data_IF_665386661357
#
_entry.id   IF_665386661357
#
_cell.length_a   1.000
_cell.length_b   1.000
_cell.length_c   1.000
_cell.angle_alpha   90.00
_cell.angle_beta   90.00
_cell.angle_gamma   90.00
#
_symmetry.space_group_name_H-M   'P 1'
#
loop_
_entity.id
_entity.type
_entity.pdbx_description
1 polymer ?
#
# COMPACT_ATOMS: atom_id res chain seq x y z
N UNK A 1 16.12 42.09 17.76
CA UNK A 1 17.42 40.85 17.14
C UNK A 1 16.71 39.92 18.62
N UNK A 2 15.77 38.87 18.25
CA UNK A 2 15.23 38.22 19.51
C UNK A 2 16.02 37.07 18.65
N UNK A 3 16.90 36.65 20.17
CA UNK A 3 18.09 35.23 20.28
C UNK A 3 16.60 34.34 19.69
N UNK A 4 17.06 33.41 18.40
CA UNK A 4 16.80 32.35 18.10
C UNK A 4 16.70 31.28 19.24
N UNK A 5 15.95 30.93 20.22
CA UNK A 5 15.84 29.58 21.08
C UNK A 5 16.71 28.84 20.04
N UNK A 6 18.35 28.17 20.57
CA UNK A 6 18.87 27.04 20.01
C UNK A 6 18.14 25.73 21.37
N UNK A 7 17.08 25.21 20.42
CA UNK A 7 16.27 24.41 20.70
C UNK A 7 17.52 23.33 21.63
N UNK A 8 16.72 23.16 22.90
CA UNK A 8 18.07 22.00 23.72
C UNK A 8 17.63 20.98 22.85
N UNK A 9 18.74 20.52 22.35
CA UNK A 9 19.10 18.66 21.69
C UNK A 9 18.73 17.51 21.92
N UNK A 10 18.76 17.80 23.61
CA UNK A 10 18.57 16.82 24.45
C UNK A 10 17.59 16.28 24.94
N UNK A 11 16.27 17.12 24.07
CA UNK A 11 14.91 17.22 24.70
C UNK A 11 14.41 16.86 23.34
N UNK A 12 14.91 16.93 22.33
CA UNK A 12 14.28 16.11 21.01
C UNK A 12 13.98 14.88 20.78
N UNK A 13 12.78 14.21 20.53
CA UNK A 13 13.02 12.85 19.82
C UNK A 13 13.57 12.90 17.86
N UNK A 14 14.25 12.27 17.82
CA UNK A 14 14.37 12.23 16.54
C UNK A 14 14.11 10.69 15.82
N UNK A 15 13.52 11.25 14.78
CA UNK A 15 12.67 10.15 13.81
C UNK A 15 13.45 10.22 12.72
N UNK A 16 14.40 8.73 12.26
CA UNK A 16 14.91 8.59 11.01
C UNK A 16 14.08 8.15 9.90
N UNK A 17 13.38 8.55 8.99
CA UNK A 17 12.51 8.60 7.90
C UNK A 17 11.06 8.81 8.21
N UNK A 18 10.88 9.29 6.97
CA UNK A 18 9.73 10.58 6.52
C UNK A 18 8.75 9.81 5.86
N UNK A 19 8.58 8.50 5.78
CA UNK A 19 7.33 7.40 5.72
C UNK A 19 5.93 7.52 6.54
N UNK A 20 5.05 6.91 6.22
CA UNK A 20 3.93 6.87 6.98
C UNK A 20 3.98 6.42 8.22
N UNK A 21 4.85 5.75 9.00
CA UNK A 21 4.62 5.32 9.90
C UNK A 21 5.61 6.76 10.99
N UNK A 22 6.78 7.13 10.44
CA UNK A 22 7.57 7.96 11.09
C UNK A 22 6.78 9.34 10.94
N UNK A 23 5.83 9.98 10.17
CA UNK A 23 5.26 10.85 9.94
C UNK A 23 3.95 10.76 10.92
N UNK A 24 3.44 9.87 11.14
CA UNK A 24 2.57 9.34 12.37
C UNK A 24 2.85 9.50 13.56
N UNK A 25 4.00 9.00 13.98
CA UNK A 25 4.87 9.23 15.15
C UNK A 25 4.95 10.59 15.41
N UNK A 26 5.74 11.43 13.85
CA UNK A 26 6.03 13.08 14.70
C UNK A 26 4.80 13.67 15.08
N UNK A 27 3.76 13.20 14.33
CA UNK A 27 2.68 14.16 14.46
C UNK A 27 1.53 13.40 16.14
N UNK A 28 1.66 12.46 16.52
CA UNK A 28 1.61 12.18 17.40
C UNK A 28 2.27 12.75 18.80
N UNK A 29 3.32 13.11 18.81
CA UNK A 29 4.55 13.21 19.75
C UNK A 29 4.15 14.88 19.46
N UNK A 30 3.94 15.73 18.77
CA UNK A 30 4.11 17.36 18.26
C UNK A 30 2.55 17.64 19.02
N UNK A 31 1.91 17.27 18.98
CA UNK A 31 0.26 17.08 19.75
C UNK A 31 0.34 16.98 20.90
N UNK A 32 0.74 15.96 21.21
CA UNK A 32 1.43 16.02 22.76
C UNK A 32 2.28 17.03 23.62
N UNK A 33 3.19 17.64 23.14
CA UNK A 33 3.77 18.96 23.36
C UNK A 33 5.33 18.49 23.38
N UNK A 34 5.77 17.41 22.37
CA UNK A 34 7.06 16.67 22.48
C UNK A 34 8.22 17.21 21.21
N UNK A 35 9.05 17.36 21.70
CA UNK A 35 9.59 18.57 20.18
C UNK A 35 10.14 17.44 19.47
N UNK A 36 10.05 17.32 18.02
CA UNK A 36 10.49 16.29 16.72
C UNK A 36 11.37 16.91 15.97
N UNK A 37 12.11 16.24 15.69
CA UNK A 37 13.12 16.18 14.11
C UNK A 37 13.00 15.35 13.05
N UNK A 38 12.32 15.01 12.17
CA UNK A 38 12.62 13.76 11.38
C UNK A 38 13.36 14.38 10.23
N UNK A 39 14.58 12.96 9.98
CA UNK A 39 14.97 12.87 8.74
C UNK A 39 14.95 12.37 7.97
N UNK A 40 14.97 12.41 6.91
CA UNK A 40 14.40 12.13 5.37
C UNK A 40 15.59 11.97 4.95
N UNK A 41 15.86 10.16 4.53
CA UNK A 41 17.42 10.53 3.16
C UNK A 41 17.00 10.77 1.37
N UNK A 42 15.62 10.98 1.34
CA UNK A 42 15.16 11.05 -0.15
C UNK A 42 14.83 12.33 -0.29
N UNK A 43 14.40 12.85 -1.37
CA UNK A 43 13.88 14.20 -1.81
C UNK A 43 12.30 14.45 -1.55
N UNK A 44 11.63 13.59 -0.98
CA UNK A 44 10.46 13.64 -0.43
C UNK A 44 9.92 12.95 0.71
N UNK A 45 8.63 13.33 0.87
CA UNK A 45 8.16 12.65 2.67
C UNK A 45 7.42 11.47 1.66
N UNK A 46 6.20 10.31 2.68
CA UNK A 46 5.61 9.43 2.34
C UNK A 46 6.57 8.22 1.72
N UNK A 47 7.77 8.15 2.22
CA UNK A 47 8.76 6.33 1.14
C UNK A 47 8.04 6.24 0.22
N UNK A 48 7.13 4.84 0.38
CA UNK A 48 6.73 4.50 -0.80
C UNK A 48 5.15 5.07 -1.25
N UNK A 49 4.72 6.21 -0.39
CA UNK A 49 3.19 6.42 -0.60
C UNK A 49 3.91 7.66 -1.36
N UNK A 50 4.07 8.00 -2.26
CA UNK A 50 4.64 9.34 -3.59
C UNK A 50 3.91 9.35 -4.69
N UNK A 51 3.93 10.27 -5.02
CA UNK A 51 3.50 11.02 -6.88
C UNK A 51 4.13 11.44 -7.87
N UNK A 52 4.68 11.24 -8.43
CA UNK A 52 5.68 11.83 -9.46
C UNK A 52 4.46 12.61 -10.22
N UNK A 53 5.13 14.10 -10.95
CA UNK A 53 4.37 14.68 -12.12
C UNK A 53 5.05 14.35 -13.04
N UNK A 54 4.83 13.65 -14.08
CA UNK A 54 5.32 13.59 -15.41
C UNK A 54 4.40 13.92 -16.84
N UNK A 55 4.95 14.82 -17.70
CA UNK A 55 4.12 15.35 -18.83
C UNK A 55 2.53 16.03 -18.16
N UNK A 56 2.82 16.12 -17.26
CA UNK A 56 0.99 16.96 -16.83
C UNK A 56 0.17 15.41 -16.14
N UNK A 57 1.19 14.27 -16.37
CA UNK A 57 0.46 13.00 -15.14
C UNK A 57 0.48 13.01 -14.35
N UNK A 58 -0.38 12.18 -13.09
CA UNK A 58 -0.29 12.06 -11.97
C UNK A 58 0.57 10.43 -11.42
N UNK A 59 1.65 10.49 -11.57
CA UNK A 59 1.91 9.13 -11.07
C UNK A 59 2.66 8.59 -9.65
N UNK A 60 1.72 7.96 -8.96
CA UNK A 60 2.15 6.89 -7.95
C UNK A 60 3.01 5.87 -8.15
N UNK A 61 4.37 5.98 -7.27
CA UNK A 61 5.13 4.80 -7.10
C UNK A 61 4.41 3.41 -7.31
N UNK A 62 4.34 2.99 -8.41
CA UNK A 62 3.36 1.79 -8.49
C UNK A 62 1.59 2.00 -8.56
N UNK A 63 1.02 1.00 -8.62
CA UNK A 63 -0.62 1.04 -8.67
C UNK A 63 -0.82 1.30 -7.13
N UNK A 64 -1.45 2.35 -6.43
CA UNK A 64 -1.99 2.02 -5.04
C UNK A 64 -3.53 2.33 -4.80
N UNK A 65 -3.85 2.13 -3.45
CA UNK A 65 -5.18 2.67 -3.31
C UNK A 65 -5.22 2.61 -1.98
N UNK A 66 -6.02 3.80 -1.35
CA UNK A 66 -6.57 4.17 -0.33
C UNK A 66 -7.71 3.41 0.29
N UNK A 67 -7.81 2.72 1.17
CA UNK A 67 -8.96 1.99 2.27
C UNK A 67 -9.84 3.05 2.72
N UNK A 68 -10.88 3.55 2.41
CA UNK A 68 -11.37 4.53 3.33
C UNK A 68 -12.39 4.34 5.03
N UNK A 69 -11.70 2.72 4.67
CA UNK A 69 -12.75 2.25 5.70
C UNK A 69 -11.57 1.69 7.00
N UNK A 70 -10.12 2.27 6.33
CA UNK A 70 -9.10 2.83 7.77
C UNK A 70 -9.17 2.97 8.94
N UNK A 71 -9.47 2.77 9.96
CA UNK A 71 -10.20 3.48 10.91
C UNK A 71 -9.03 4.46 11.51
N UNK A 72 -7.65 3.89 12.19
CA UNK A 72 -6.74 5.03 12.53
C UNK A 72 -6.14 5.80 11.52
N UNK A 73 -6.15 5.10 10.12
CA UNK A 73 -6.37 6.85 9.60
C UNK A 73 -6.96 7.75 9.22
N UNK A 74 -8.24 7.10 8.80
CA UNK A 74 -9.60 8.16 8.97
C UNK A 74 -9.56 8.85 9.72
N UNK A 75 -9.15 8.48 11.09
CA UNK A 75 -9.33 9.41 12.12
C UNK A 75 -7.65 10.69 12.06
N UNK A 76 -7.20 10.18 11.42
CA UNK A 76 -5.50 11.00 11.79
C UNK A 76 -5.59 11.94 10.54
N UNK A 77 -6.33 11.44 8.95
CA UNK A 77 -6.62 12.60 7.99
C UNK A 77 -7.72 13.74 7.70
N UNK A 78 -7.43 14.58 6.93
CA UNK A 78 -8.61 14.88 6.50
C UNK A 78 -8.78 14.11 5.15
N UNK A 79 -10.24 13.15 5.66
CA UNK A 79 -10.55 12.77 3.73
C UNK A 79 -11.19 13.42 3.33
N UNK A 80 -11.66 14.37 3.59
CA UNK A 80 -12.46 15.81 2.09
C UNK A 80 -11.23 16.64 1.89
N UNK A 81 -10.65 16.78 2.39
CA UNK A 81 -9.90 17.83 1.69
C UNK A 81 -8.64 16.89 0.48
N UNK A 82 -8.56 15.41 1.05
CA UNK A 82 -8.20 14.82 0.46
C UNK A 82 -8.79 14.37 -1.01
N UNK A 83 -10.03 14.67 -1.00
CA UNK A 83 -11.46 14.31 -2.15
C UNK A 83 -11.32 12.99 -3.02
N UNK A 84 -11.33 12.15 -1.98
CA UNK A 84 -11.26 10.92 -2.27
C UNK A 84 -12.09 10.21 -3.52
N UNK A 85 -11.79 9.75 -4.49
CA UNK A 85 -12.51 9.31 -5.63
C UNK A 85 -12.37 7.70 -5.62
N UNK A 86 -13.90 7.25 -5.49
CA UNK A 86 -13.91 5.75 -5.23
C UNK A 86 -14.21 5.42 -6.70
N UNK A 87 -13.97 3.67 -6.65
CA UNK A 87 -13.58 2.60 -7.49
C UNK A 87 -15.06 2.05 -7.30
N UNK A 88 -15.69 1.33 -8.75
CA UNK A 88 -16.65 0.50 -8.02
C UNK A 88 -16.21 -0.36 -7.51
N UNK A 89 -17.30 -0.86 -7.03
CA UNK A 89 -16.74 -2.45 -5.73
C UNK A 89 -17.28 -3.63 -6.75
N UNK A 90 -16.23 -3.89 -7.52
CA UNK A 90 -15.85 -5.63 -8.04
C UNK A 90 -14.75 -5.16 -9.00
N UNK A 91 -14.86 -5.90 -10.18
CA UNK A 91 -13.74 -5.98 -11.03
C UNK A 91 -14.19 -6.43 -12.70
N UNK A 92 -13.16 -6.09 -13.59
CA UNK A 92 -13.19 -6.84 -14.48
C UNK A 92 -12.29 -8.02 -14.95
N UNK A 93 -12.91 -9.36 -14.99
CA UNK A 93 -11.83 -10.25 -15.21
C UNK A 93 -11.36 -10.56 -16.28
N UNK A 94 -10.56 -10.77 -16.79
CA UNK A 94 -10.03 -11.50 -18.18
C UNK A 94 -10.04 -13.47 -17.93
N UNK A 95 -11.09 -13.73 -18.49
CA UNK A 95 -11.18 -15.01 -18.41
C UNK A 95 -10.32 -16.10 -19.88
N UNK A 96 -9.15 -15.26 -20.13
CA UNK A 96 -8.68 -15.83 -21.55
C UNK A 96 -9.44 -15.35 -22.98
N UNK A 97 -10.51 -15.05 -22.65
CA UNK A 97 -11.41 -14.64 -24.27
C UNK A 97 -11.75 -13.35 -24.26
N UNK A 98 -11.95 -12.88 -22.65
CA UNK A 98 -12.88 -11.03 -22.88
C UNK A 98 -13.17 -10.90 -21.14
N UNK A 99 -12.84 -9.81 -20.47
CA UNK A 99 -13.24 -9.17 -19.76
C UNK A 99 -14.59 -9.19 -19.05
N UNK A 100 -14.96 -10.02 -18.20
CA UNK A 100 -16.35 -10.94 -17.28
C UNK A 100 -16.27 -9.60 -15.93
N UNK A 101 -17.43 -8.99 -15.90
CA UNK A 101 -18.12 -8.59 -14.82
C UNK A 101 -18.22 -9.21 -13.52
N UNK A 102 -17.47 -8.90 -12.74
CA UNK A 102 -17.69 -9.48 -11.38
C UNK A 102 -17.69 -8.47 -10.11
N UNK A 103 -19.23 -8.31 -9.78
CA UNK A 103 -19.53 -7.00 -8.87
C UNK A 103 -19.85 -7.46 -7.32
N UNK A 104 -19.56 -6.32 -7.05
CA UNK A 104 -19.94 -7.08 -5.22
C UNK A 104 -21.68 -6.73 -5.10
N UNK A 105 -22.33 -7.87 -5.13
CA UNK A 105 -23.81 -7.57 -5.41
C UNK A 105 -24.62 -6.89 -4.29
N UNK A 106 -23.98 -7.29 -3.04
CA UNK A 106 -24.79 -6.25 -2.13
C UNK A 106 -24.20 -4.77 -1.85
N UNK A 107 -23.51 -4.25 -3.14
CA UNK A 107 -23.55 -2.78 -2.73
C UNK A 107 -24.06 -2.26 -4.12
N UNK A 108 -23.95 -3.24 -5.10
CA UNK A 108 -24.66 -2.74 -6.21
C UNK A 108 -25.55 -4.67 -6.87
N UNK A 109 -27.02 -4.05 -6.16
CA UNK A 109 -28.38 -5.27 -5.98
C UNK A 109 -28.48 -5.40 -7.75
N UNK A 110 -28.45 -4.43 -8.49
CA UNK A 110 -28.84 -4.57 -9.62
C UNK A 110 -27.91 -5.52 -10.93
N UNK A 111 -26.44 -5.74 -10.52
CA UNK A 111 -25.12 -6.36 -11.26
C UNK A 111 -25.58 -8.42 -10.68
N UNK A 112 -26.70 -8.36 -9.86
CA UNK A 112 -26.62 -9.81 -9.17
C UNK A 112 -26.76 -10.46 -10.79
N UNK A 113 -27.14 -10.26 -11.60
CA UNK A 113 -27.49 -11.46 -13.26
C UNK A 113 -26.42 -11.18 -13.33
N UNK A 114 -25.16 -10.18 -13.97
CA UNK A 114 -24.08 -10.07 -14.12
C UNK A 114 -23.39 -11.07 -13.56
N UNK A 115 -23.11 -10.84 -12.23
CA UNK A 115 -22.00 -11.89 -11.30
C UNK A 115 -23.07 -12.85 -11.32
N UNK A 116 -23.58 -13.37 -11.22
CA UNK A 116 -24.55 -14.73 -10.94
C UNK A 116 -23.89 -15.75 -12.26
N UNK A 117 -23.89 -15.10 -13.42
CA UNK A 117 -23.61 -15.94 -14.81
C UNK A 117 -21.98 -15.79 -15.30
N UNK A 118 -21.25 -14.82 -14.60
CA UNK A 118 -20.08 -14.72 -14.98
C UNK A 118 -19.18 -16.35 -14.93
N UNK A 119 -18.78 -16.95 -15.34
CA UNK A 119 -18.02 -18.34 -15.50
C UNK A 119 -16.88 -17.77 -14.38
N UNK A 120 -16.66 -17.15 -13.15
CA UNK A 120 -15.94 -17.38 -12.50
C UNK A 120 -16.18 -17.65 -11.28
N UNK A 121 -15.95 -18.99 -10.61
CA UNK A 121 -16.41 -19.72 -9.95
C UNK A 121 -17.71 -20.33 -10.17
N UNK A 122 -17.90 -20.90 -8.85
CA UNK A 122 -19.69 -21.77 -8.99
C UNK A 122 -20.38 -20.63 -8.20
N UNK A 123 -21.88 -21.00 -7.93
CA UNK A 123 -22.74 -20.61 -7.41
C UNK A 123 -22.37 -20.48 -6.28
N UNK A 124 -22.12 -21.61 -5.78
CA UNK A 124 -21.35 -22.04 -4.29
C UNK A 124 -20.74 -20.94 -3.51
N UNK A 125 -19.67 -20.64 -4.81
CA UNK A 125 -18.55 -19.65 -4.69
C UNK A 125 -19.08 -18.54 -4.31
N UNK A 126 -19.92 -18.23 -5.27
CA UNK A 126 -20.74 -16.71 -4.95
C UNK A 126 -21.26 -16.51 -3.58
N UNK A 127 -22.09 -17.36 -3.13
CA UNK A 127 -22.48 -17.90 -1.94
C UNK A 127 -21.67 -17.47 -0.90
N UNK A 128 -20.48 -18.62 -0.78
CA UNK A 128 -19.69 -18.06 0.20
C UNK A 128 -19.04 -16.97 0.31
N UNK A 129 -18.87 -16.01 -0.58
CA UNK A 129 -18.18 -14.66 -0.74
C UNK A 129 -19.02 -14.02 0.15
N UNK A 130 -20.28 -14.36 0.25
CA UNK A 130 -21.35 -13.36 1.02
C UNK A 130 -21.05 -14.18 2.45
N UNK A 131 -21.22 -15.13 2.81
CA UNK A 131 -21.08 -15.64 4.10
C UNK A 131 -19.61 -15.39 4.77
N UNK A 132 -18.42 -15.36 4.26
CA UNK A 132 -17.23 -14.76 4.57
C UNK A 132 -17.22 -13.39 4.60
N UNK A 133 -18.05 -12.82 3.65
CA UNK A 133 -18.43 -11.26 4.30
C UNK A 133 -19.18 -11.04 5.39
N UNK A 134 -19.98 -11.91 5.57
CA UNK A 134 -20.91 -11.48 6.52
C UNK A 134 -20.01 -11.80 8.19
N UNK A 135 -19.21 -12.96 8.53
CA UNK A 135 -18.35 -13.44 9.37
C UNK A 135 -17.38 -12.17 9.50
N UNK A 136 -16.37 -11.80 8.53
CA UNK A 136 -15.55 -10.79 8.80
C UNK A 136 -16.06 -9.56 8.95
N UNK A 137 -17.31 -8.70 8.28
CA UNK A 137 -17.69 -7.89 8.99
C UNK A 137 -18.14 -7.88 10.47
N UNK A 138 -18.63 -8.85 10.80
CA UNK A 138 -19.13 -8.80 12.24
C UNK A 138 -17.66 -9.22 13.18
N UNK A 139 -16.54 -9.67 12.86
CA UNK A 139 -15.64 -10.02 13.91
C UNK A 139 -14.14 -8.56 14.02
N UNK A 140 -14.51 -8.83 15.26
CA UNK A 140 -13.24 -7.53 15.54
C UNK A 140 -11.96 -7.37 15.09
N UNK A 141 -11.06 -6.11 14.42
CA UNK A 141 -10.02 -6.51 14.13
C UNK A 141 -8.77 -7.38 15.46
N UNK A 142 -8.75 -7.25 16.63
CA UNK A 142 -8.14 -7.66 17.35
C UNK A 142 -8.60 -9.45 17.11
N UNK A 143 -9.58 -9.91 17.23
CA UNK A 143 -10.33 -11.05 17.02
C UNK A 143 -9.56 -11.29 15.07
N UNK A 144 -9.38 -10.83 14.88
CA UNK A 144 -8.99 -11.23 13.29
C UNK A 144 -7.19 -11.21 13.37
N UNK A 145 -6.70 -10.53 13.88
CA UNK A 145 -5.15 -10.65 14.30
C UNK A 145 -5.10 -11.43 15.48
N UNK A 146 -6.10 -12.17 16.59
CA UNK A 146 -5.56 -13.32 17.64
C UNK A 146 -5.90 -14.75 16.73
N UNK A 147 -6.75 -15.08 15.97
CA UNK A 147 -7.24 -15.98 15.01
C UNK A 147 -6.11 -16.83 14.72
N UNK A 148 -6.23 -17.85 13.98
CA UNK A 148 -5.44 -19.05 13.62
C UNK A 148 -5.26 -18.43 11.94
N UNK A 149 -3.18 -18.47 12.13
CA UNK A 149 -2.32 -18.12 11.20
C UNK A 149 -2.53 -19.19 10.42
N UNK A 150 -2.82 -19.06 8.82
CA UNK A 150 -2.23 -19.94 7.92
C UNK A 150 -1.92 -19.40 6.71
N UNK A 151 -1.61 -19.85 5.57
CA UNK A 151 -1.62 -19.19 3.90
C UNK A 151 -2.98 -18.73 3.43
N UNK A 152 -3.30 -17.45 3.00
CA UNK A 152 -4.67 -17.12 2.58
C UNK A 152 -5.05 -18.25 1.65
N UNK A 153 -4.05 -19.25 0.70
CA UNK A 153 -4.76 -19.95 -0.33
C UNK A 153 -4.79 -21.55 0.69
N UNK A 154 -4.16 -21.67 1.72
CA UNK A 154 -5.18 -23.02 2.65
C UNK A 154 -6.30 -22.54 3.70
N UNK A 155 -6.57 -21.47 4.17
CA UNK A 155 -7.22 -20.40 4.50
C UNK A 155 -8.67 -20.59 3.73
N UNK A 156 -8.90 -20.02 2.27
CA UNK A 156 -9.58 -20.07 1.25
C UNK A 156 -10.29 -21.52 0.66
N UNK A 157 -9.34 -22.15 0.53
CA UNK A 157 -9.42 -23.65 0.54
C UNK A 157 -10.24 -24.55 1.83
N UNK A 158 -9.79 -23.98 2.83
CA UNK A 158 -10.61 -24.66 4.42
C UNK A 158 -11.70 -23.98 4.56
N UNK A 159 -12.12 -22.67 3.64
CA UNK A 159 -13.66 -22.26 4.14
C UNK A 159 -14.51 -22.81 2.66
N UNK A 160 -14.12 -23.52 2.24
CA UNK A 160 -14.45 -24.54 0.86
C UNK A 160 -14.85 -23.83 -0.45
N UNK A 161 -14.23 -22.52 -0.67
CA UNK A 161 -13.93 -22.21 -1.99
C UNK A 161 -13.40 -22.98 -3.29
N UNK A 162 -13.84 -23.47 -4.40
CA UNK A 162 -13.28 -24.06 -5.74
C UNK A 162 -11.84 -23.40 -5.83
N UNK A 163 -11.32 -24.65 -6.55
CA UNK A 163 -9.51 -24.08 -7.14
C UNK A 163 -10.88 -23.03 -8.70
N UNK A 164 -11.82 -23.08 -9.29
CA UNK A 164 -11.55 -21.94 -10.11
C UNK A 164 -12.04 -20.45 -9.34
N UNK A 165 -12.55 -20.25 -8.18
CA UNK A 165 -12.67 -19.18 -7.91
C UNK A 165 -11.49 -18.66 -7.39
N UNK A 166 -10.72 -19.46 -6.79
CA UNK A 166 -9.24 -19.33 -6.02
C UNK A 166 -8.52 -18.44 -7.43
N UNK A 167 -8.19 -19.67 -8.32
CA UNK A 167 -7.42 -19.43 -9.37
C UNK A 167 -7.55 -17.75 -10.16
N UNK A 168 -9.20 -17.59 -11.07
CA UNK A 168 -9.47 -16.45 -11.40
C UNK A 168 -9.79 -15.95 -10.75
N UNK A 169 -9.90 -15.83 -10.02
CA UNK A 169 -10.56 -13.92 -8.47
C UNK A 169 -9.25 -13.59 -7.85
N UNK A 170 -9.18 -14.96 -6.95
CA UNK A 170 -8.76 -14.38 -5.20
C UNK A 170 -7.07 -14.21 -5.79
N UNK A 171 -6.77 -15.26 -6.39
CA UNK A 171 -5.09 -15.07 -6.95
C UNK A 171 -4.32 -13.45 -7.69
N UNK A 172 -5.62 -13.34 -8.54
CA UNK A 172 -5.16 -12.16 -9.57
C UNK A 172 -5.69 -10.95 -8.55
N UNK A 173 -6.80 -10.99 -7.90
CA UNK A 173 -6.74 -9.75 -7.19
C UNK A 173 -6.01 -9.48 -6.17
N UNK A 174 -5.58 -10.59 -4.83
CA UNK A 174 -4.83 -10.63 -3.88
C UNK A 174 -3.54 -10.44 -3.96
N UNK A 175 -3.07 -11.49 -5.38
CA UNK A 175 -1.80 -11.43 -5.85
C UNK A 175 -1.58 -10.12 -5.97
N UNK A 176 -2.05 -8.77 -6.38
CA UNK A 176 -1.85 -7.53 -6.58
C UNK A 176 -1.83 -6.39 -5.83
N UNK A 177 -2.24 -7.46 -4.39
CA UNK A 177 -2.81 -6.43 -3.68
C UNK A 177 -1.33 -7.34 -2.45
N UNK A 178 -1.30 -8.29 -2.42
CA UNK A 178 0.27 -8.96 -1.57
C UNK A 178 1.41 -8.98 -2.78
N UNK A 179 1.30 -8.37 -3.40
CA UNK A 179 2.88 -8.33 -4.83
C UNK A 179 3.16 -9.83 -5.01
N UNK A 180 2.47 -10.89 -5.08
CA UNK A 180 2.51 -12.43 -5.04
C UNK A 180 1.67 -13.47 -5.76
N UNK A 181 1.96 -14.28 -6.38
CA UNK A 181 0.80 -15.02 -6.97
C UNK A 181 0.26 -16.69 -6.11
N UNK A 182 1.07 -16.96 -5.10
CA UNK A 182 1.07 -17.74 -4.54
C UNK A 182 -0.44 -18.20 -3.04
N UNK A 183 -0.61 -16.98 -2.84
CA UNK A 183 -1.45 -16.42 -1.94
C UNK A 183 -0.67 -17.20 -0.64
N UNK A 184 0.66 -16.93 -0.65
CA UNK A 184 1.20 -17.56 0.62
C UNK A 184 1.22 -16.74 1.78
N UNK A 185 0.95 -14.98 1.58
CA UNK A 185 0.40 -14.16 2.35
C UNK A 185 -0.69 -14.66 3.73
N UNK A 186 -0.50 -14.41 5.16
CA UNK A 186 -1.22 -14.47 6.03
C UNK A 186 -2.28 -14.42 6.27
N UNK A 187 -3.70 -15.48 6.39
CA UNK A 187 -4.53 -15.19 6.11
C UNK A 187 -5.57 -14.28 7.26
N UNK A 188 -4.60 -13.95 8.29
CA UNK A 188 -4.97 -12.40 9.00
C UNK A 188 -5.07 -11.13 7.85
N UNK A 189 -3.71 -10.94 7.31
CA UNK A 189 -3.61 -10.03 6.11
C UNK A 189 -4.87 -10.56 5.42
N UNK A 190 -5.15 -11.19 4.69
CA UNK A 190 -6.31 -11.69 3.87
C UNK A 190 -8.10 -10.91 4.54
N UNK A 191 -8.14 -11.37 5.70
CA UNK A 191 -9.44 -11.16 6.71
C UNK A 191 -9.00 -9.95 7.12
N UNK A 192 -8.28 -8.88 7.14
CA UNK A 192 -8.20 -7.72 7.60
C UNK A 192 -8.55 -6.64 5.73
N UNK A 193 -7.73 -6.96 4.49
CA UNK A 193 -8.11 -6.51 3.64
C UNK A 193 -9.52 -6.56 2.96
N UNK A 194 -9.92 -8.23 2.84
CA UNK A 194 -11.18 -7.98 3.05
C UNK A 194 -12.07 -8.16 3.83
N UNK A 195 -12.08 -7.40 5.09
CA UNK A 195 -13.50 -6.78 6.09
C UNK A 195 -12.81 -5.00 5.23
N UNK A 196 -11.87 -4.80 5.35
CA UNK A 196 -12.11 -3.33 4.74
C UNK A 196 -12.35 -3.22 3.50
N UNK A 197 -12.40 -3.89 2.65
CA UNK A 197 -13.32 -3.91 1.33
C UNK A 197 -14.85 -3.92 1.65
N UNK A 198 -15.00 -4.71 2.19
CA UNK A 198 -16.19 -5.10 2.65
C UNK A 198 -17.19 -3.80 3.31
N UNK A 199 -15.88 -3.21 4.35
CA UNK A 199 -16.86 -1.86 5.30
C UNK A 199 -16.68 -0.84 4.23
N UNK A 200 -15.85 -0.76 3.50
CA UNK A 200 -15.66 0.94 2.46
C UNK A 200 -15.45 0.35 0.94
N UNK A 201 -14.28 2.10 0.54
CA UNK A 201 -14.70 1.71 -1.03
C UNK A 201 -12.73 1.52 -1.46
N UNK A 202 -12.00 1.11 -2.17
CA UNK A 202 -10.66 1.73 -3.03
C UNK A 202 -10.54 3.46 -3.23
N UNK A 203 -10.45 4.07 -3.05
CA UNK A 203 -10.34 5.22 -3.33
C UNK A 203 -8.58 5.75 -3.82
N UNK A 204 -8.57 6.76 -4.69
CA UNK A 204 -7.55 7.63 -4.65
C UNK A 204 -8.07 8.64 -4.36
N UNK A 205 -6.92 9.73 -3.71
CA UNK A 205 -6.73 11.15 -3.66
C UNK A 205 -6.89 11.71 -5.29
N UNK A 206 -7.48 12.50 -5.07
CA UNK A 206 -7.68 13.62 -6.67
C UNK A 206 -5.94 14.03 -7.13
N UNK A 207 -5.54 14.16 -6.06
CA UNK A 207 -4.10 14.95 -6.36
C UNK A 207 -2.99 14.03 -5.92
N UNK A 208 -3.15 12.60 -6.06
CA UNK A 208 -2.62 11.58 -6.00
C UNK A 208 -2.39 11.16 -4.64
N UNK A 209 -1.43 9.86 -4.19
CA UNK A 209 -1.51 9.34 -3.12
C UNK A 209 -0.16 10.11 -2.35
N UNK A 210 0.70 10.72 -2.64
CA UNK A 210 1.10 11.77 -2.44
C UNK A 210 0.96 12.81 -1.36
N UNK A 211 -0.59 12.86 -1.23
CA UNK A 211 -0.87 14.13 -0.64
C UNK A 211 -0.79 13.64 0.50
N UNK A 212 -1.30 12.37 0.84
CA UNK A 212 -1.70 11.68 2.63
C UNK A 212 -0.53 12.37 3.07
N UNK A 213 0.84 11.86 2.84
CA UNK A 213 1.96 12.21 3.54
C UNK A 213 2.12 13.73 3.69
N UNK A 214 1.66 14.46 2.53
CA UNK A 214 1.81 15.78 2.98
C UNK A 214 0.83 16.38 4.02
N UNK A 215 -0.60 16.11 4.22
CA UNK A 215 -0.97 16.31 5.17
C UNK A 215 -0.56 16.03 6.62
N UNK A 216 0.09 15.23 6.79
CA UNK A 216 0.84 14.63 7.93
C UNK A 216 1.95 15.59 8.42
N UNK A 217 2.52 16.16 7.34
CA UNK A 217 3.92 17.07 7.45
C UNK A 217 3.01 18.65 7.79
N UNK A 218 2.04 18.87 6.92
CA UNK A 218 1.48 20.21 7.16
C UNK A 218 0.87 20.45 8.65
N UNK A 219 0.95 19.24 9.44
CA UNK A 219 0.79 19.63 10.93
C UNK A 219 1.62 19.84 12.18
N UNK A 220 3.09 19.65 11.37
CA UNK A 220 4.20 19.70 11.78
C UNK A 220 4.83 21.14 12.17
N UNK A 221 5.85 21.64 12.83
CA UNK A 221 6.38 22.95 12.76
C UNK A 221 7.13 22.59 11.63
N UNK A 222 7.53 24.03 10.91
CA UNK A 222 8.30 24.33 9.86
C UNK A 222 9.73 24.25 10.18
N UNK A 223 10.34 23.25 9.22
CA UNK A 223 11.81 22.49 9.94
C UNK A 223 11.70 21.63 10.30
N UNK A 224 10.80 21.22 10.84
CA UNK A 224 11.10 19.73 11.74
C UNK A 224 11.06 18.41 10.85
N UNK A 225 11.03 18.65 9.49
CA UNK A 225 11.15 17.58 8.80
C UNK A 225 12.65 18.10 7.84
N UNK A 226 13.32 17.35 8.09
CA UNK A 226 14.47 17.77 6.78
C UNK A 226 14.96 16.40 6.02
N UNK A 227 15.16 17.50 4.70
CA UNK A 227 14.98 16.31 2.96
C UNK A 227 16.57 16.14 3.08
N UNK A 228 17.07 15.32 2.63
CA UNK A 228 18.13 14.87 1.63
C UNK A 228 19.37 14.63 2.95
N UNK A 229 18.59 14.44 4.53
CA UNK A 229 19.36 13.83 5.45
C UNK A 229 19.55 12.27 5.79
N UNK A 230 20.62 11.68 5.25
CA UNK A 230 20.62 10.23 5.60
C UNK A 230 21.47 10.15 6.94
N UNK A 231 20.62 9.47 7.20
CA UNK A 231 20.84 9.09 8.38
C UNK A 231 22.53 7.57 8.44
N UNK A 232 23.13 6.87 9.01
CA UNK A 232 24.05 6.52 8.53
C UNK A 232 24.56 5.55 10.09
N UNK A 233 24.02 5.50 11.08
CA UNK A 233 24.02 5.62 12.38
C UNK A 233 23.25 5.54 13.52
N UNK A 234 22.41 4.68 14.23
CA UNK A 234 21.77 4.77 15.45
C UNK A 234 22.44 4.48 16.99
N UNK A 235 22.20 5.21 17.98
CA UNK A 235 22.50 4.65 19.11
C UNK A 235 21.56 5.14 20.41
N UNK A 236 21.12 4.68 21.44
CA UNK A 236 20.01 4.58 22.20
C UNK A 236 19.55 6.29 22.22
N UNK A 237 20.78 7.57 22.07
CA UNK A 237 20.23 8.80 22.14
C UNK A 237 21.41 9.70 21.17
N UNK A 238 21.88 9.14 20.01
CA UNK A 238 22.20 9.79 19.02
C UNK A 238 22.47 9.12 17.80
N UNK A 239 21.88 10.00 16.79
CA UNK A 239 22.63 9.49 15.44
C UNK A 239 23.40 9.94 14.74
N UNK A 240 23.90 9.72 13.61
CA UNK A 240 25.11 9.88 12.86
C UNK A 240 24.58 10.34 11.53
N UNK A 241 24.92 11.28 10.99
CA UNK A 241 24.45 11.62 9.66
C UNK A 241 25.49 10.85 8.63
N UNK A 242 25.30 10.81 7.45
CA UNK A 242 25.96 10.61 6.16
C UNK A 242 27.34 11.96 6.08
N UNK A 243 27.07 13.04 6.70
CA UNK A 243 28.04 14.72 6.18
C UNK A 243 29.04 14.15 7.66
N UNK A 244 28.37 13.19 8.50
CA UNK A 244 29.61 12.84 9.84
C UNK A 244 29.01 14.32 10.91
N UNK A 245 27.92 14.24 10.70
CA UNK A 245 27.40 15.31 11.90
C UNK A 245 26.66 14.47 13.33
N UNK A 246 26.97 14.74 14.16
CA UNK A 246 26.16 14.16 15.33
C UNK A 246 25.34 14.41 16.07
N UNK A 247 24.02 13.97 15.89
CA UNK A 247 23.17 14.42 16.79
C UNK A 247 22.27 14.02 17.72
N UNK A 248 22.72 14.95 19.19
CA UNK A 248 21.91 14.28 20.07
C UNK A 248 20.28 14.02 20.04
N UNK A 249 20.20 13.20 20.78
CA UNK A 249 18.29 13.28 21.06
C UNK A 249 17.69 12.92 22.23
N UNK A 250 16.58 12.98 22.85
CA UNK A 250 15.90 12.40 24.14
C UNK A 250 15.63 11.14 23.44
N UNK A 251 15.05 10.69 22.46
CA UNK A 251 15.32 8.97 21.97
C UNK A 251 14.89 8.61 20.51
N UNK A 252 15.41 7.77 19.78
CA UNK A 252 15.98 7.56 18.99
C UNK A 252 14.62 7.07 18.00
N UNK A 253 13.87 7.37 17.23
CA UNK A 253 12.97 6.57 16.64
C UNK A 253 13.12 5.62 14.73
N UNK A 254 13.80 4.37 14.81
CA UNK A 254 13.50 4.08 13.35
C UNK A 254 12.36 3.76 12.67
N UNK A 255 12.11 4.61 11.81
CA UNK A 255 10.66 4.47 10.71
C UNK A 255 11.18 4.06 9.59
N UNK A 256 12.46 3.56 9.10
CA UNK A 256 12.93 3.05 7.72
C UNK A 256 11.93 1.84 7.42
N UNK A 257 12.35 1.70 6.17
CA UNK A 257 11.75 0.23 5.74
C UNK A 257 12.45 -0.57 6.43
N UNK A 258 11.87 -1.72 6.23
CA UNK A 258 12.59 -3.11 7.47
C UNK A 258 14.05 -3.26 6.75
N UNK A 259 14.30 -3.28 5.88
CA UNK A 259 16.00 -3.28 5.20
C UNK A 259 16.77 -2.50 5.78
N UNK A 260 16.71 -0.98 5.13
CA UNK A 260 17.36 -0.03 6.11
C UNK A 260 17.39 0.32 7.50
N UNK A 261 16.77 -0.16 8.56
CA UNK A 261 16.16 -0.53 9.82
C UNK A 261 17.31 -1.70 10.67
N UNK A 262 17.29 -2.71 9.53
CA UNK A 262 18.31 -3.70 9.49
C UNK A 262 19.68 -3.33 9.22
N UNK A 263 20.45 -2.18 8.50
CA UNK A 263 21.29 -1.95 8.38
C UNK A 263 21.68 -0.72 9.75
N UNK A 264 20.67 -0.20 9.56
CA UNK A 264 20.82 0.73 11.17
C UNK A 264 21.23 0.01 12.48
N UNK A 265 20.84 -1.04 12.41
CA UNK A 265 20.56 -1.62 14.10
C UNK A 265 21.09 -3.27 13.04
N UNK A 266 22.22 -4.00 13.13
CA UNK A 266 22.67 -4.93 11.97
C UNK A 266 22.37 -6.52 13.38
N UNK A 267 22.29 -6.43 14.27
CA UNK A 267 21.47 -7.22 15.17
C UNK A 267 19.92 -8.11 14.60
N UNK A 268 19.42 -6.97 14.32
CA UNK A 268 17.86 -7.20 13.70
C UNK A 268 17.60 -7.53 12.11
N UNK A 269 18.72 -7.63 11.27
CA UNK A 269 19.09 -7.53 10.16
C UNK A 269 18.36 -8.77 9.59
N UNK A 270 18.67 -10.33 10.38
CA UNK A 270 18.36 -11.68 10.16
C UNK A 270 16.94 -11.58 10.53
N UNK A 271 16.20 -11.07 11.06
CA UNK A 271 14.53 -10.62 11.75
C UNK A 271 14.07 -9.75 10.69
N UNK A 272 14.42 -9.14 9.79
CA UNK A 272 13.61 -8.41 8.81
C UNK A 272 13.16 -8.67 7.74
N UNK A 273 11.68 -9.09 7.43
CA UNK A 273 11.38 -9.63 6.09
C UNK A 273 12.05 -9.20 4.99
N UNK A 274 11.55 -10.72 4.11
CA UNK A 274 12.10 -10.03 2.75
C UNK A 274 10.84 -9.34 1.84
N UNK A 275 11.05 -8.35 0.99
CA UNK A 275 10.31 -7.51 0.40
C UNK A 275 9.56 -8.59 -1.36
N UNK A 276 9.06 -8.22 -1.23
CA UNK A 276 7.74 -8.35 -2.53
C UNK A 276 8.12 -7.34 -3.30
N UNK A 277 8.45 -7.52 -4.89
CA UNK A 277 8.72 -6.53 -5.75
C UNK A 277 7.38 -6.56 -7.20
N UNK A 278 7.17 -5.44 -7.79
CA UNK A 278 6.53 -5.12 -8.71
C UNK A 278 7.00 -4.33 -9.62
N UNK A 279 6.95 -4.43 -10.84
CA UNK A 279 6.78 -3.83 -12.24
C UNK A 279 5.60 -3.04 -12.59
N UNK A 280 5.60 -2.07 -12.80
CA UNK A 280 4.52 -1.29 -13.18
C UNK A 280 4.78 -0.25 -14.29
N UNK A 281 3.60 -0.35 -15.02
CA UNK A 281 4.25 0.15 -16.43
C UNK A 281 3.00 1.16 -16.67
N UNK A 282 3.24 2.52 -16.58
CA UNK A 282 2.39 3.46 -17.27
C UNK A 282 2.18 3.74 -18.95
N UNK A 283 0.38 3.65 -19.31
CA UNK A 283 0.69 3.97 -20.67
C UNK A 283 -0.76 5.39 -20.92
N UNK A 284 -0.71 6.00 -21.63
CA UNK A 284 -1.30 6.84 -22.19
C UNK A 284 -2.80 6.42 -23.28
N UNK A 285 -3.49 6.77 -23.28
CA UNK A 285 -4.38 6.13 -24.49
C UNK A 285 -5.38 7.52 -24.43
N UNK A 286 -5.91 7.67 -26.01
CA UNK A 286 -6.88 9.01 -26.49
C UNK A 286 -7.85 8.89 -25.80
N UNK A 287 -8.49 7.83 -25.34
CA UNK A 287 -9.84 7.38 -24.72
C UNK A 287 -9.40 6.28 -23.44
N UNK A 288 -10.23 6.34 -22.65
CA UNK A 288 -10.56 5.15 -21.89
C UNK A 288 -10.99 3.59 -22.86
N UNK A 289 -10.26 2.41 -22.39
CA UNK A 289 -10.63 1.58 -23.16
C UNK A 289 -11.78 0.97 -22.07
N UNK A 290 -12.11 1.33 -20.53
CA UNK A 290 -12.88 0.54 -19.84
C UNK A 290 -13.85 1.59 -19.40
N UNK A 291 -13.97 2.90 -19.64
CA UNK A 291 -14.64 3.83 -19.51
C UNK A 291 -15.37 3.86 -18.00
N UNK A 292 -15.45 2.98 -16.64
CA UNK A 292 -15.63 3.07 -15.52
C UNK A 292 -14.33 2.76 -14.71
N UNK A 293 -14.07 3.19 -13.44
CA UNK A 293 -13.24 3.34 -12.20
C UNK A 293 -13.39 1.92 -11.55
N UNK A 294 -12.77 1.15 -12.83
CA UNK A 294 -12.77 -0.68 -12.15
C UNK A 294 -11.73 -1.17 -12.32
N UNK A 295 -11.29 -1.96 -11.95
CA UNK A 295 -10.10 -2.80 -12.06
C UNK A 295 -10.20 -3.99 -13.01
N UNK A 296 -9.36 -4.23 -13.53
CA UNK A 296 -9.02 -5.18 -14.74
C UNK A 296 -8.03 -6.12 -14.34
N UNK A 297 -8.32 -7.37 -13.95
CA UNK A 297 -7.58 -8.75 -13.32
C UNK A 297 -7.31 -9.54 -14.29
N UNK A 298 -6.64 -10.64 -14.38
CA UNK A 298 -5.85 -11.22 -15.14
C UNK A 298 -6.40 -12.59 -14.41
N UNK A 299 -7.50 -13.14 -14.90
CA UNK A 299 -7.98 -14.32 -14.58
C UNK A 299 -7.90 -15.62 -15.49
N UNK A 300 -7.01 -15.65 -16.70
CA UNK A 300 -6.58 -16.43 -17.19
C UNK A 300 -5.40 -17.65 -16.79
N UNK A 301 -5.16 -16.81 -15.89
CA UNK A 301 -3.66 -17.56 -15.17
C UNK A 301 -2.63 -17.52 -16.01
N UNK A 302 -2.61 -17.08 -17.72
CA UNK A 302 -1.52 -17.01 -18.23
C UNK A 302 -1.15 -15.30 -18.04
N UNK A 303 0.62 -15.14 -18.71
CA UNK A 303 0.69 -13.62 -19.31
C UNK A 303 2.00 -13.35 -17.87
N UNK A 304 1.85 -11.83 -18.26
CA UNK A 304 2.67 -11.36 -17.74
C UNK A 304 2.09 -10.20 -16.67
N UNK A 305 0.81 -9.99 -17.25
CA UNK A 305 0.04 -8.89 -16.80
C UNK A 305 -0.86 -9.20 -15.75
N UNK A 306 -0.99 -8.81 -14.31
CA UNK A 306 -1.30 -9.23 -13.10
C UNK A 306 -2.72 -8.25 -12.92
N UNK A 307 -2.65 -7.20 -13.38
CA UNK A 307 -4.00 -6.11 -13.29
C UNK A 307 -3.86 -4.54 -13.95
N UNK A 308 -4.86 -4.06 -14.69
CA UNK A 308 -4.42 -2.92 -15.12
C UNK A 308 -5.65 -2.44 -14.91
N UNK A 309 -5.43 -0.97 -14.44
CA UNK A 309 -6.34 -0.10 -13.94
C UNK A 309 -6.30 1.55 -14.76
N UNK A 310 -7.09 2.23 -15.64
CA UNK A 310 -7.54 3.29 -15.49
C UNK A 310 -7.72 4.39 -14.55
N UNK A 311 -6.51 4.83 -14.16
CA UNK A 311 -6.57 6.01 -13.15
C UNK A 311 -7.72 7.11 -13.13
N UNK A 312 -7.59 7.98 -14.49
CA UNK A 312 -8.05 8.75 -14.62
C UNK A 312 -9.78 8.40 -14.60
N UNK A 313 -10.26 7.17 -14.86
CA UNK A 313 -11.74 7.03 -15.09
C UNK A 313 -11.63 6.86 -13.66
N UNK A 314 -11.41 6.77 -12.55
CA UNK A 314 -11.61 6.85 -11.37
C UNK A 314 -11.03 8.43 -10.09
N UNK A 315 -10.04 9.06 -11.30
CA UNK A 315 -9.84 10.21 -10.49
C UNK A 315 -9.31 11.09 -11.79
N UNK A 316 -10.25 11.74 -12.37
CA UNK A 316 -10.02 12.66 -13.70
C UNK A 316 -8.75 13.89 -13.84
N UNK A 317 -8.50 14.24 -12.78
CA UNK A 317 -6.94 14.92 -12.23
C UNK A 317 -5.60 14.11 -12.56
N UNK A 318 -5.93 12.75 -12.54
CA UNK A 318 -4.39 12.24 -12.80
C UNK A 318 -3.65 12.34 -14.02
N UNK A 319 -4.99 12.47 -15.07
CA UNK A 319 -4.36 12.72 -16.42
C UNK A 319 -5.36 14.17 -16.79
N UNK A 320 -4.04 15.06 -18.02
CA UNK A 320 -4.23 16.04 -18.75
C UNK A 320 -5.91 15.81 -19.52
N UNK A 321 -6.42 16.84 -19.54
CA UNK A 321 -7.65 16.41 -20.50
C UNK A 321 -7.90 16.05 -21.67
N UNK A 322 -8.72 15.37 -21.66
CA UNK A 322 -8.85 13.99 -23.40
C UNK A 322 -7.99 12.97 -23.18
N UNK A 323 -7.29 12.94 -21.96
CA UNK A 323 -6.35 11.65 -22.62
C UNK A 323 -6.73 10.54 -20.77
N UNK A 324 -6.07 9.13 -21.01
CA UNK A 324 -6.82 8.65 -20.21
C UNK A 324 -5.01 7.84 -19.43
N UNK A 325 -4.87 7.85 -18.30
CA UNK A 325 -3.56 7.41 -17.95
C UNK A 325 -3.86 5.75 -17.31
N UNK A 326 -3.48 4.78 -17.87
CA UNK A 326 -3.42 3.53 -17.31
C UNK A 326 -2.18 3.35 -16.87
N UNK A 327 -2.59 2.37 -15.98
CA UNK A 327 -1.40 1.58 -14.82
C UNK A 327 -1.57 -0.09 -14.81
N UNK A 328 -0.59 -0.45 -15.36
CA UNK A 328 -0.20 -1.90 -15.69
C UNK A 328 0.64 -2.73 -15.24
N UNK A 329 0.45 -3.66 -13.56
CA UNK A 329 1.21 -4.28 -12.60
C UNK A 329 1.60 -5.59 -13.04
N UNK A 330 2.57 -5.87 -13.37
CA UNK A 330 3.59 -6.87 -13.45
C UNK A 330 3.98 -7.39 -12.05
N UNK A 331 3.66 -8.88 -11.40
CA UNK A 331 4.49 -9.13 -10.07
C UNK A 331 6.19 -9.53 -10.35
N UNK A 332 6.66 -9.31 -9.67
CA UNK A 332 8.31 -9.33 -9.35
C UNK A 332 8.90 -8.23 -10.28
N UNK A 333 10.38 -8.24 -10.69
CA UNK A 333 10.99 -7.70 -11.14
C UNK A 333 10.99 -8.02 -12.39
N UNK A 334 10.98 -7.40 -13.80
CA UNK A 334 10.75 -7.33 -14.74
C UNK A 334 11.92 -6.50 -15.68
N UNK A 335 13.04 -6.54 -15.93
CA UNK A 335 13.87 -5.93 -16.65
C UNK A 335 14.09 -6.41 -18.19
N UNK A 336 13.33 -6.93 -18.64
CA UNK A 336 13.37 -7.63 -20.07
C UNK A 336 13.17 -6.90 -20.88
N UNK A 337 13.92 -6.02 -22.06
CA UNK A 337 14.26 -5.18 -22.84
C UNK A 337 12.83 -4.88 -24.04
N UNK A 338 12.42 -6.48 -24.40
CA UNK A 338 10.91 -6.63 -25.10
C UNK A 338 9.32 -5.86 -23.37
N UNK A 339 9.84 -5.98 -22.57
CA UNK A 339 8.92 -5.87 -21.40
C UNK A 339 7.11 -4.88 -21.99
N UNK A 340 7.43 -3.84 -22.94
CA UNK A 340 6.51 -3.04 -23.07
C UNK A 340 6.09 -3.56 -24.01
N UNK A 341 6.56 -4.03 -25.49
CA UNK A 341 6.32 -4.75 -26.46
C UNK A 341 5.27 -5.99 -25.95
N UNK A 342 5.43 -6.61 -24.67
CA UNK A 342 4.90 -7.68 -24.57
C UNK A 342 3.68 -7.45 -23.77
N UNK A 343 3.39 -6.97 -22.89
CA UNK A 343 2.52 -6.39 -22.27
C UNK A 343 1.24 -5.60 -23.32
N UNK A 344 2.19 -4.78 -24.20
CA UNK A 344 1.00 -3.99 -25.42
C UNK A 344 0.40 -5.55 -25.69
N UNK A 345 1.09 -6.16 -26.20
CA UNK A 345 0.43 -7.68 -27.27
C UNK A 345 -0.52 -8.28 -26.31
N UNK A 346 0.10 -8.47 -24.93
CA UNK A 346 -1.20 -9.30 -24.19
C UNK A 346 -2.40 -8.40 -24.12
N UNK A 347 -2.45 -7.03 -24.06
CA UNK A 347 -3.04 -6.38 -23.85
C UNK A 347 -4.19 -5.89 -25.33
N UNK A 348 -3.62 -6.18 -25.85
CA UNK A 348 -4.19 -6.17 -27.28
C UNK A 348 -5.66 -7.54 -27.32
N UNK A 349 -5.37 -8.81 -26.52
CA UNK A 349 -6.45 -9.86 -25.78
C UNK A 349 -7.81 -9.14 -25.28
N UNK A 350 -6.75 -8.01 -24.09
CA UNK A 350 -8.03 -7.59 -23.27
C UNK A 350 -9.21 -6.55 -23.87
N UNK A 351 -8.63 -5.55 -24.86
CA UNK A 351 -9.03 -4.61 -25.11
C UNK A 351 -8.71 -3.90 -26.87
N UNK A 352 -8.31 -4.94 -27.81
CA UNK A 352 -8.33 -4.83 -28.57
C UNK A 352 -7.36 -4.19 -29.42
N UNK A 353 -7.68 -3.94 -30.56
CA UNK A 353 -5.89 -3.12 -31.70
C UNK A 353 -5.74 -1.72 -30.92
N UNK A 354 -6.61 -1.20 -30.54
CA UNK A 354 -7.09 -0.04 -29.89
C UNK A 354 -5.51 0.52 -28.90
N UNK A 355 -4.70 -0.74 -28.11
CA UNK A 355 -3.63 -0.84 -27.25
C UNK A 355 -2.41 -0.68 -28.33
N UNK A 356 -2.38 -0.68 -29.88
CA UNK A 356 -1.07 -0.48 -30.34
C UNK A 356 -0.82 0.75 -30.68
N UNK A 357 -1.88 1.88 -30.04
CA UNK A 357 -1.44 3.18 -30.18
C UNK A 357 -1.20 3.78 -28.81
N UNK A 358 -1.23 3.16 -27.98
CA UNK A 358 -1.19 3.74 -26.43
C UNK A 358 0.28 4.09 -26.13
N UNK A 359 0.54 5.20 -25.77
CA UNK A 359 1.82 5.77 -25.95
C UNK A 359 2.90 5.04 -24.35
N UNK A 360 3.82 4.50 -24.37
CA UNK A 360 4.15 3.79 -23.00
C UNK A 360 4.98 5.08 -22.58
N UNK A 361 4.92 5.63 -21.37
CA UNK A 361 4.69 7.32 -20.21
C UNK A 361 6.21 6.62 -19.71
N UNK A 362 5.92 5.17 -18.71
CA UNK A 362 7.28 5.12 -17.68
C UNK A 362 6.90 3.93 -17.44
N UNK A 363 7.82 3.29 -16.96
CA UNK A 363 8.01 1.63 -16.33
C UNK A 363 8.68 1.73 -14.86
N UNK A 364 8.43 1.48 -13.62
CA UNK A 364 8.78 1.84 -12.29
C UNK A 364 8.85 0.30 -11.77
N UNK A 365 10.68 0.45 -11.83
CA UNK A 365 10.72 -1.42 -11.30
C UNK A 365 10.86 -1.19 -9.78
N UNK A 366 9.87 -1.75 -8.82
CA UNK A 366 9.24 -1.35 -6.99
C UNK A 366 10.31 -2.56 -6.45
N UNK A 367 11.36 -2.39 -5.91
CA UNK A 367 12.11 -3.71 -5.58
C UNK A 367 11.71 -3.83 -4.28
N UNK A 368 11.06 -2.66 -3.49
CA UNK A 368 10.68 -2.57 -2.19
C UNK A 368 9.51 -2.19 -1.99
N UNK A 369 8.68 -3.24 -2.92
CA UNK A 369 7.01 -2.60 -3.11
C UNK A 369 6.21 -3.01 -1.43
N UNK A 370 6.22 -4.55 -1.15
CA UNK A 370 5.62 -4.79 0.22
C UNK A 370 6.46 -5.93 0.79
N UNK A 371 6.55 -5.65 2.82
CA UNK A 371 7.27 -6.42 3.05
C UNK A 371 6.60 -7.64 3.48
N UNK A 372 7.20 -8.91 3.12
CA UNK A 372 6.74 -10.42 3.03
C UNK A 372 6.29 -10.65 4.37
N UNK A 373 4.53 -11.15 4.51
CA UNK A 373 3.56 -11.46 5.30
C UNK A 373 3.66 -12.73 5.57
N UNK A 374 4.52 -13.82 5.55
CA UNK A 374 3.90 -15.14 5.34
C UNK A 374 2.86 -15.35 7.16
N UNK A 375 2.72 -16.78 7.46
CA UNK A 375 2.01 -17.26 8.36
C UNK A 375 2.92 -17.01 9.33
N UNK A 376 2.49 -16.57 10.59
CA UNK A 376 3.68 -16.65 12.20
C UNK A 376 5.16 -16.32 11.90
N UNK A 377 5.11 -15.59 11.13
CA UNK A 377 6.45 -14.81 10.61
C UNK A 377 6.91 -13.78 11.71
N UNK A 378 6.08 -13.01 12.83
CA UNK A 378 5.84 -12.24 13.52
C UNK A 378 5.98 -12.98 15.35
N UNK A 379 6.03 -13.85 14.77
CA UNK A 379 5.94 -14.27 16.41
C UNK A 379 5.37 -13.63 17.29
N UNK A 380 5.40 -14.01 18.78
CA UNK A 380 4.47 -13.37 20.11
C UNK A 380 4.52 -11.95 19.84
N UNK A 381 5.55 -11.25 19.19
CA UNK A 381 5.86 -9.65 18.39
C UNK A 381 4.63 -9.12 17.78
N UNK A 382 3.75 -9.90 16.82
CA UNK A 382 3.07 -9.49 15.94
C UNK A 382 1.70 -8.58 16.91
N UNK A 383 1.68 -8.90 17.66
CA UNK A 383 0.52 -7.60 18.69
C UNK A 383 1.18 -6.29 18.96
N UNK A 384 2.03 -6.20 19.11
CA UNK A 384 3.10 -4.58 19.70
C UNK A 384 2.74 -3.69 18.60
N UNK A 385 3.46 -4.00 17.08
CA UNK A 385 3.52 -3.37 16.21
C UNK A 385 4.62 -2.43 16.25
N UNK A 386 5.19 -2.38 17.04
CA UNK A 386 6.69 -1.96 17.38
C UNK A 386 7.46 -2.77 17.91
N UNK A 387 8.84 -2.30 17.78
CA UNK A 387 10.01 -2.89 19.15
C UNK A 387 10.59 -1.75 19.79
N UNK A 388 11.16 -2.11 20.49
CA UNK A 388 11.93 -1.26 21.58
C UNK A 388 13.42 -2.00 21.69
N UNK A 389 14.36 -1.50 20.56
CA UNK A 389 15.68 -2.27 20.77
C UNK A 389 16.74 -1.53 21.42
N UNK A 390 17.06 -1.94 22.65
CA UNK A 390 18.31 -1.26 23.46
C UNK A 390 18.02 0.00 23.99
N UNK A 391 16.83 0.53 23.49
CA UNK A 391 16.70 1.90 23.79
C UNK A 391 16.26 3.03 22.60
N UNK A 392 16.32 1.82 21.34
CA UNK A 392 16.01 2.56 20.17
C UNK A 392 14.49 1.85 19.90
N UNK A 393 13.80 2.84 18.97
CA UNK A 393 12.60 2.44 19.00
C UNK A 393 12.24 2.53 17.47
N UNK A 394 11.45 1.35 17.26
CA UNK A 394 11.29 0.82 15.83
C UNK A 394 9.72 0.61 15.60
N UNK A 395 9.61 1.63 14.34
CA UNK A 395 7.82 1.58 13.61
C UNK A 395 8.15 1.23 12.28
N UNK A 396 6.89 0.77 11.77
CA UNK A 396 6.80 0.32 10.48
C UNK A 396 5.80 -0.55 10.26
N UNK A 397 5.29 -0.35 8.89
CA UNK A 397 4.31 -1.37 7.92
C UNK A 397 4.65 -2.99 8.70
N UNK A 398 6.18 -3.33 8.54
CA UNK A 398 6.88 -4.75 8.69
C UNK A 398 6.13 -5.48 10.26
N UNK A 399 6.05 -4.08 11.16
CA UNK A 399 5.93 -4.78 12.83
C UNK A 399 4.70 -5.12 12.51
N UNK A 400 3.70 -4.49 11.91
CA UNK A 400 2.47 -4.61 12.02
C UNK A 400 1.41 -5.36 11.01
N UNK A 401 1.19 -4.78 9.89
CA UNK A 401 0.29 -5.16 8.31
C UNK A 401 0.96 -4.35 7.42
N UNK A 402 1.52 -4.97 6.76
CA UNK A 402 1.95 -4.40 5.32
C UNK A 402 0.82 -3.38 4.69
N UNK A 403 0.58 -2.03 5.18
CA UNK A 403 -0.34 -1.01 4.82
C UNK A 403 -0.67 -0.12 5.06
N UNK A 404 -0.63 1.31 5.00
CA UNK A 404 -0.60 2.16 5.14
C UNK A 404 -1.23 2.73 6.77
N UNK A 405 -2.51 1.73 6.72
CA UNK A 405 -3.24 1.63 8.16
C UNK A 405 -1.87 1.38 9.10
N UNK A 406 -1.52 -0.30 8.73
CA UNK A 406 -0.04 -0.88 9.34
C UNK A 406 0.81 0.58 9.95
N UNK A 407 0.92 1.16 9.08
CA UNK A 407 2.22 2.30 9.45
C UNK A 407 1.78 2.88 10.06
N UNK A 408 0.82 3.77 10.32
CA UNK A 408 0.31 4.39 11.25
C UNK A 408 0.41 3.79 12.34
N UNK A 409 -0.46 3.31 12.52
CA UNK A 409 -0.90 2.85 13.87
C UNK A 409 0.46 2.21 14.59
N UNK A 410 1.54 1.66 13.79
CA UNK A 410 2.87 1.94 14.31
C UNK A 410 3.34 2.74 14.54
N UNK A 411 3.23 3.80 14.18
CA UNK A 411 3.82 5.45 14.71
C UNK A 411 3.14 5.67 15.96
N UNK A 412 1.86 6.16 16.03
CA UNK A 412 1.25 5.96 16.84
C UNK A 412 1.60 5.19 18.06
N UNK A 413 1.65 3.90 18.43
CA UNK A 413 2.03 3.08 19.03
C UNK A 413 3.47 3.50 19.84
N UNK A 414 4.68 4.15 18.91
CA UNK A 414 5.88 4.39 19.45
C UNK A 414 5.52 5.91 19.94
N UNK A 415 4.47 6.78 19.55
CA UNK A 415 4.64 8.00 20.29
C UNK A 415 4.23 8.07 21.68
N UNK A 416 3.06 7.53 21.42
CA UNK A 416 2.34 6.67 22.93
C UNK A 416 3.38 5.85 24.04
N UNK A 417 4.00 5.17 23.39
CA UNK A 417 5.49 4.53 24.31
C UNK A 417 6.31 5.60 24.59
N UNK A 418 6.33 6.75 24.03
CA UNK A 418 7.69 7.66 24.46
C UNK A 418 7.03 8.88 25.60
N UNK A 419 5.61 8.83 25.52
CA UNK A 419 4.94 9.73 26.04
C UNK A 419 5.11 9.15 27.54
#
# INVERSE_FOLDING_TARGET
MRSEKETNTSETVVIVGAGMAGLSCAVHLHEAGIPVRVLEASDGVGGRVRTDVVDGFLLDRGFQVYLDAYPETGALLDLEALDLKSFEPGALVYDGNRLRRLMDVFRRPLSVWASATAPIGSLWDKLLVGVLRFQLLNRSLEAIAAGEDQSTEAYLRTFGFSEGIIDRFFRSFYGGIFLESELRTSSRMFQFTFKMFGKGSATLPAKGMGEIPKQLVARLPAGAVQLNCRVVAVERNTVVLESGETLAARNVVVATDASSAGQLIPSLAGAMPRWRSVTNLYFVAKASPVKEAIICLNGSGAGLVNNVCVLSDAAPEYAPSGEALLSVSVLGLNQSPTLVADVQTELVGWFGDSVQQWRHLRTDSIQKGLPEQLPHANGERAGLGYQNYQGIWICGDHLLSASIEGAVISGQRVAAAIQ
#
